data_IF_776970609794
#
_entry.id   IF_776970609794
#
_cell.length_a   1.000
_cell.length_b   1.000
_cell.length_c   1.000
_cell.angle_alpha   90.00
_cell.angle_beta   90.00
_cell.angle_gamma   90.00
#
_symmetry.space_group_name_H-M   'P 1'
#
loop_
_entity.id
_entity.type
_entity.pdbx_description
1 polymer ?
2 polymer ?
3 non-polymer ?
4 non-polymer ?
5 non-polymer ?
6 non-polymer ?
7 non-polymer ?
8 water ?
#
# COMPACT_ATOMS: atom_id res chain seq x y z
N UNK A 2 -18.81 13.10 16.43
CA UNK A 2 -17.95 14.18 15.83
C UNK A 2 -16.95 13.65 14.81
N UNK A 3 -16.37 12.50 15.12
CA UNK A 3 -15.27 11.93 14.30
C UNK A 3 -15.73 11.51 12.92
N UNK A 4 -17.03 11.27 12.80
CA UNK A 4 -17.61 10.67 11.59
C UNK A 4 -17.85 11.79 10.60
N UNK A 5 -17.82 12.98 11.17
CA UNK A 5 -18.02 14.22 10.41
C UNK A 5 -16.79 15.09 10.38
N UNK A 6 -16.27 15.22 9.17
CA UNK A 6 -15.23 16.17 8.84
C UNK A 6 -13.98 15.74 9.58
N UNK A 7 -14.07 14.50 10.02
CA UNK A 7 -12.94 13.79 10.66
C UNK A 7 -12.73 14.36 12.04
N UNK A 8 -13.78 15.05 12.47
CA UNK A 8 -13.87 15.54 13.83
C UNK A 8 -12.98 16.75 13.95
N UNK A 9 -12.51 17.12 12.78
CA UNK A 9 -11.68 18.32 12.58
C UNK A 9 -10.20 17.96 12.71
N UNK A 10 -10.01 16.69 13.01
CA UNK A 10 -8.64 16.10 13.21
C UNK A 10 -7.87 16.00 11.89
N UNK A 11 -6.56 16.23 11.96
CA UNK A 11 -5.73 16.14 10.76
C UNK A 11 -5.54 14.68 10.42
N UNK A 12 -5.48 13.89 11.48
CA UNK A 12 -5.25 12.42 11.39
C UNK A 12 -6.34 11.62 12.06
N UNK A 13 -6.00 11.01 13.19
CA UNK A 13 -6.92 10.06 13.85
C UNK A 13 -7.81 10.73 14.89
N UNK A 14 -9.00 10.18 15.02
CA UNK A 14 -10.06 10.77 15.86
C UNK A 14 -10.73 9.73 16.71
N UNK A 15 -10.85 10.05 17.98
CA UNK A 15 -11.59 9.23 18.94
C UNK A 15 -12.72 10.00 19.57
N UNK A 16 -13.87 9.34 19.59
CA UNK A 16 -15.08 9.81 20.29
C UNK A 16 -15.05 9.41 21.75
N UNK A 17 -15.52 10.34 22.56
CA UNK A 17 -15.70 10.11 24.00
C UNK A 17 -17.08 10.48 24.48
N UNK A 18 -17.33 10.00 25.68
CA UNK A 18 -18.63 10.18 26.33
C UNK A 18 -18.87 11.65 26.58
N UNK A 19 -19.85 12.13 25.85
CA UNK A 19 -20.21 13.54 25.85
C UNK A 19 -19.90 14.17 24.51
N UNK A 20 -19.81 15.49 24.57
CA UNK A 20 -19.49 16.31 23.40
C UNK A 20 -17.99 16.37 23.37
N UNK A 21 -17.42 15.23 23.75
CA UNK A 21 -15.95 15.01 23.79
C UNK A 21 -15.34 14.28 22.61
N UNK A 22 -14.20 14.82 22.21
CA UNK A 22 -13.40 14.30 21.09
C UNK A 22 -11.90 14.47 21.33
N UNK A 23 -11.16 13.44 20.97
CA UNK A 23 -9.69 13.49 21.03
C UNK A 23 -9.10 13.11 19.68
N UNK A 24 -8.27 14.01 19.19
CA UNK A 24 -7.47 13.79 17.98
C UNK A 24 -6.16 13.13 18.38
N UNK A 25 -5.66 12.32 17.48
CA UNK A 25 -4.37 11.68 17.68
C UNK A 25 -3.54 11.72 16.40
N UNK A 26 -2.28 11.42 16.59
CA UNK A 26 -1.31 11.40 15.50
C UNK A 26 -0.58 10.07 15.46
N UNK A 27 -0.24 9.73 14.23
CA UNK A 27 0.59 8.54 13.94
C UNK A 27 1.92 8.67 14.65
N UNK A 28 2.53 7.51 14.92
CA UNK A 28 3.91 7.52 15.41
C UNK A 28 4.74 8.36 14.46
N UNK A 29 5.66 9.13 15.02
CA UNK A 29 6.56 10.00 14.26
C UNK A 29 5.96 11.38 14.06
N UNK A 30 4.81 11.55 14.70
CA UNK A 30 4.11 12.86 14.79
C UNK A 30 3.68 13.17 16.21
N UNK A 31 3.55 14.46 16.45
CA UNK A 31 2.95 14.99 17.70
C UNK A 31 1.82 15.98 17.41
N UNK A 32 0.87 15.95 18.33
CA UNK A 32 -0.35 16.77 18.26
C UNK A 32 -0.05 18.17 18.77
N UNK A 33 -0.48 19.16 18.02
CA UNK A 33 -0.25 20.56 18.41
C UNK A 33 -1.33 21.00 19.40
N UNK A 34 -1.10 22.17 19.94
CA UNK A 34 -1.96 22.74 21.02
C UNK A 34 -3.35 23.09 20.54
N UNK A 35 -3.53 23.08 19.22
CA UNK A 35 -4.85 23.32 18.62
C UNK A 35 -5.71 22.08 18.78
N UNK A 36 -5.03 21.01 19.17
CA UNK A 36 -5.69 19.72 19.49
C UNK A 36 -6.13 18.93 18.28
N UNK A 37 -5.73 19.43 17.12
CA UNK A 37 -6.13 18.81 15.83
C UNK A 37 -4.98 18.50 14.87
N UNK A 38 -3.98 19.34 14.91
CA UNK A 38 -2.87 19.31 13.95
C UNK A 38 -1.76 18.37 14.41
N UNK A 39 -1.15 17.74 13.41
CA UNK A 39 0.00 16.84 13.61
C UNK A 39 1.25 17.35 12.92
N UNK A 40 2.32 17.38 13.68
CA UNK A 40 3.61 17.82 13.19
C UNK A 40 4.66 16.71 13.32
N UNK A 41 5.52 16.51 12.30
CA UNK A 41 6.54 15.47 12.42
C UNK A 41 7.52 15.69 13.55
N UNK A 42 7.93 14.57 14.12
CA UNK A 42 8.87 14.57 15.25
C UNK A 42 10.15 13.86 14.87
N UNK A 43 10.13 13.31 13.68
CA UNK A 43 11.28 12.60 13.09
C UNK A 43 11.58 13.09 11.70
N UNK A 44 12.72 12.62 11.20
CA UNK A 44 13.24 13.10 9.92
C UNK A 44 12.39 12.58 8.77
N UNK A 45 11.99 11.34 8.92
CA UNK A 45 11.25 10.63 7.87
C UNK A 45 9.92 10.04 8.36
N UNK A 46 8.95 10.91 8.65
CA UNK A 46 7.66 10.41 9.07
C UNK A 46 6.95 9.74 7.93
N UNK A 47 6.08 8.80 8.27
CA UNK A 47 5.31 8.09 7.24
C UNK A 47 4.46 9.07 6.43
N UNK A 48 4.33 8.74 5.16
CA UNK A 48 3.33 9.35 4.30
C UNK A 48 3.67 10.74 3.86
N UNK A 49 4.91 11.10 4.09
CA UNK A 49 5.47 12.35 3.55
C UNK A 49 6.60 12.05 2.58
N UNK A 50 6.68 12.90 1.56
CA UNK A 50 7.66 12.78 0.47
C UNK A 50 8.79 13.79 0.58
N UNK A 51 9.96 13.37 1.08
CA UNK A 51 11.01 14.32 1.46
C UNK A 51 11.38 15.33 0.39
N UNK A 52 11.42 14.88 -0.86
CA UNK A 52 11.98 15.74 -1.92
C UNK A 52 10.99 16.83 -2.24
N UNK A 53 9.77 16.58 -1.80
CA UNK A 53 8.64 17.51 -2.04
C UNK A 53 8.46 18.41 -0.85
N UNK A 54 8.78 17.88 0.32
CA UNK A 54 8.64 18.62 1.58
C UNK A 54 9.75 19.64 1.65
N UNK A 55 10.84 19.28 0.99
CA UNK A 55 12.06 20.09 1.00
C UNK A 55 11.93 21.16 -0.05
N UNK A 56 11.11 20.81 -1.02
CA UNK A 56 10.91 21.63 -2.23
C UNK A 56 10.01 22.76 -1.83
N UNK A 57 9.55 22.63 -0.59
CA UNK A 57 8.50 23.50 -0.04
C UNK A 57 8.88 24.12 1.27
N UNK A 58 10.07 23.73 1.71
CA UNK A 58 10.67 24.20 2.97
C UNK A 58 11.16 25.64 2.81
N UNK B 1 1.29 -0.73 -15.04
CA UNK B 1 0.41 0.45 -15.07
C UNK B 1 0.21 0.91 -16.50
N UNK B 2 -1.05 0.97 -16.85
CA UNK B 2 -1.54 1.46 -18.14
C UNK B 2 -2.10 2.87 -18.02
N UNK B 3 -1.56 3.76 -18.83
CA UNK B 3 -2.12 5.09 -19.05
C UNK B 3 -1.71 6.06 -17.98
N UNK B 4 -0.66 5.67 -17.28
CA UNK B 4 -0.04 6.51 -16.24
C UNK B 4 1.14 7.33 -16.74
N UNK B 5 1.96 7.68 -15.77
CA UNK B 5 3.22 8.37 -16.04
C UNK B 5 4.30 7.84 -15.13
N UNK B 6 5.52 8.22 -15.45
CA UNK B 6 6.67 7.89 -14.60
C UNK B 6 6.47 8.61 -13.27
N UNK B 7 6.62 7.86 -12.19
CA UNK B 7 6.68 8.48 -10.87
C UNK B 7 8.06 9.11 -10.71
N UNK B 8 8.12 10.45 -10.59
CA UNK B 8 9.44 11.01 -10.48
C UNK B 8 10.20 10.40 -9.33
N UNK B 9 11.46 10.12 -9.61
CA UNK B 9 12.34 9.46 -8.63
C UNK B 9 12.21 10.12 -7.27
N UNK B 10 11.76 9.31 -6.33
CA UNK B 10 11.70 9.70 -4.92
C UNK B 10 10.33 10.14 -4.49
N UNK B 11 9.41 10.18 -5.45
CA UNK B 11 8.04 10.66 -5.17
C UNK B 11 7.10 9.53 -4.83
N UNK B 12 7.64 8.33 -4.97
CA UNK B 12 6.93 7.09 -4.61
C UNK B 12 7.79 6.25 -3.64
N UNK B 13 8.19 6.84 -2.51
CA UNK B 13 9.32 6.29 -1.78
C UNK B 13 8.99 5.07 -0.95
N UNK B 14 7.71 4.76 -0.91
CA UNK B 14 7.19 3.59 -0.15
C UNK B 14 7.04 2.36 -1.04
N UNK B 15 7.24 2.58 -2.33
CA UNK B 15 7.09 1.48 -3.30
C UNK B 15 8.18 0.44 -3.09
N UNK B 16 7.75 -0.80 -3.10
CA UNK B 16 8.66 -1.95 -3.00
C UNK B 16 8.62 -2.77 -4.28
N UNK B 17 9.79 -3.25 -4.67
CA UNK B 17 9.89 -4.28 -5.71
C UNK B 17 10.26 -5.60 -5.07
N UNK B 18 9.45 -6.61 -5.34
CA UNK B 18 9.74 -7.98 -4.92
C UNK B 18 10.32 -8.78 -6.09
N UNK B 19 11.38 -9.47 -5.76
CA UNK B 19 12.12 -10.34 -6.68
C UNK B 19 12.18 -11.75 -6.16
N UNK B 20 12.13 -12.68 -7.11
CA UNK B 20 12.45 -14.09 -6.81
C UNK B 20 13.45 -14.60 -7.86
N UNK B 21 14.59 -15.05 -7.35
CA UNK B 21 15.74 -15.42 -8.17
C UNK B 21 16.14 -14.32 -9.17
N UNK B 22 15.96 -13.11 -8.69
CA UNK B 22 16.38 -11.90 -9.38
C UNK B 22 15.36 -11.37 -10.36
N UNK B 23 14.32 -12.17 -10.53
CA UNK B 23 13.20 -11.87 -11.43
C UNK B 23 12.06 -11.13 -10.74
N UNK B 24 11.53 -10.16 -11.44
CA UNK B 24 10.38 -9.38 -10.97
C UNK B 24 9.19 -10.28 -10.65
N UNK B 25 8.70 -10.16 -9.42
CA UNK B 25 7.59 -10.99 -8.92
C UNK B 25 6.30 -10.19 -8.78
N UNK B 26 6.47 -9.12 -8.03
CA UNK B 26 5.36 -8.26 -7.60
C UNK B 26 5.85 -6.96 -7.00
N UNK B 27 4.88 -6.13 -6.72
CA UNK B 27 5.06 -4.90 -5.97
C UNK B 27 4.77 -5.13 -4.50
N UNK B 28 5.06 -4.08 -3.75
CA UNK B 28 4.75 -4.03 -2.30
C UNK B 28 4.75 -2.60 -1.78
N UNK B 29 4.33 -2.47 -0.53
CA UNK B 29 4.33 -1.19 0.17
C UNK B 29 5.01 -1.27 1.52
N UNK B 30 5.98 -0.39 1.70
CA UNK B 30 6.68 -0.26 2.99
C UNK B 30 5.76 0.49 3.96
N UNK B 31 5.54 -0.08 5.14
CA UNK B 31 4.72 0.59 6.17
C UNK B 31 5.47 0.89 7.46
N UNK B 32 6.62 0.24 7.57
CA UNK B 32 7.60 0.47 8.65
C UNK B 32 8.94 -0.01 8.16
N UNK B 33 9.96 0.16 8.98
CA UNK B 33 11.35 -0.16 8.52
C UNK B 33 11.55 -1.64 8.27
N UNK B 34 10.68 -2.47 8.83
CA UNK B 34 10.83 -3.92 8.62
C UNK B 34 9.60 -4.62 8.06
N UNK B 35 8.57 -3.85 7.79
CA UNK B 35 7.30 -4.41 7.34
C UNK B 35 6.87 -3.90 5.99
N UNK B 36 6.49 -4.87 5.17
CA UNK B 36 5.98 -4.63 3.82
C UNK B 36 4.65 -5.34 3.60
N UNK B 37 3.73 -4.61 3.00
CA UNK B 37 2.42 -5.17 2.63
C UNK B 37 2.39 -5.44 1.14
N UNK B 38 1.96 -6.64 0.81
CA UNK B 38 1.82 -7.03 -0.60
C UNK B 38 0.53 -7.82 -0.78
N UNK B 39 0.48 -8.58 -1.87
CA UNK B 39 -0.68 -9.43 -2.22
C UNK B 39 -0.36 -10.90 -2.04
N UNK B 40 -1.27 -11.60 -1.38
CA UNK B 40 -1.09 -13.02 -1.08
C UNK B 40 -0.73 -13.83 -2.31
N UNK B 41 -1.38 -13.51 -3.42
CA UNK B 41 -1.33 -14.41 -4.61
C UNK B 41 0.09 -14.42 -5.20
N UNK B 42 0.86 -13.44 -4.77
CA UNK B 42 2.22 -13.26 -5.28
C UNK B 42 3.08 -14.44 -4.89
N UNK B 43 2.59 -15.16 -3.89
CA UNK B 43 3.38 -16.19 -3.20
C UNK B 43 2.85 -17.60 -3.39
N UNK B 44 1.87 -17.71 -4.27
CA UNK B 44 1.14 -18.98 -4.47
C UNK B 44 2.07 -20.09 -4.95
N UNK B 45 3.13 -19.69 -5.63
CA UNK B 45 3.94 -20.63 -6.44
C UNK B 45 5.39 -20.66 -6.02
N UNK B 46 5.66 -20.01 -4.91
CA UNK B 46 7.03 -19.91 -4.41
C UNK B 46 7.56 -21.28 -4.02
N UNK B 47 8.72 -21.57 -4.58
CA UNK B 47 9.36 -22.86 -4.39
C UNK B 47 10.32 -22.78 -3.25
N UNK B 48 11.31 -21.92 -3.49
CA UNK B 48 12.34 -21.62 -2.52
C UNK B 48 12.15 -20.28 -1.84
N UNK B 49 11.57 -20.37 -0.66
CA UNK B 49 11.04 -19.22 0.06
C UNK B 49 12.17 -18.34 0.48
N UNK B 50 13.36 -18.83 0.19
CA UNK B 50 14.59 -18.26 0.73
C UNK B 50 15.24 -17.34 -0.26
N UNK B 51 14.63 -17.29 -1.42
CA UNK B 51 15.16 -16.55 -2.56
C UNK B 51 14.34 -15.31 -2.85
N UNK B 52 13.50 -14.98 -1.88
CA UNK B 52 12.64 -13.78 -1.96
C UNK B 52 13.35 -12.55 -1.46
N UNK B 53 13.39 -11.54 -2.31
CA UNK B 53 14.06 -10.26 -2.03
C UNK B 53 13.12 -9.07 -2.21
N UNK B 54 13.21 -8.17 -1.25
CA UNK B 54 12.53 -6.87 -1.32
C UNK B 54 13.50 -5.75 -1.56
N UNK B 55 13.18 -4.93 -2.55
CA UNK B 55 14.00 -3.77 -2.88
C UNK B 55 13.23 -2.48 -2.66
N UNK B 56 13.86 -1.62 -1.87
CA UNK B 56 13.41 -0.26 -1.58
C UNK B 56 14.32 0.74 -2.31
N UNK B 57 13.75 1.89 -2.60
CA UNK B 57 14.48 3.00 -3.18
C UNK B 57 14.74 2.77 -4.66
N UNK B 58 14.02 1.80 -5.20
CA UNK B 58 14.12 1.45 -6.63
C UNK B 58 13.34 2.45 -7.46
N UNK B 59 13.86 2.65 -8.68
CA UNK B 59 13.24 3.56 -9.65
C UNK B 59 13.37 3.09 -11.07
N UNK B 60 14.60 3.12 -11.55
CA UNK B 60 14.95 2.63 -12.90
C UNK B 60 15.68 1.31 -12.83
N UNK B 61 15.01 0.29 -13.35
CA UNK B 61 15.48 -1.10 -13.21
C UNK B 61 16.75 -1.37 -14.02
N UNK B 62 17.09 -0.43 -14.86
CA UNK B 62 18.18 -0.63 -15.84
C UNK B 62 19.51 -0.23 -15.28
N UNK B 63 19.44 0.49 -14.18
CA UNK B 63 20.65 1.09 -13.58
C UNK B 63 20.65 1.02 -12.07
N UNK B 64 21.84 1.08 -11.56
CA UNK B 64 22.07 1.16 -10.12
C UNK B 64 22.57 2.55 -9.81
N UNK B 65 21.87 3.23 -8.89
CA UNK B 65 22.22 4.61 -8.57
C UNK B 65 22.59 4.80 -7.11
N UNK B 66 22.47 3.72 -6.37
CA UNK B 66 22.94 3.63 -5.00
C UNK B 66 21.92 3.98 -3.93
N UNK B 67 20.72 4.32 -4.38
CA UNK B 67 19.61 4.64 -3.46
C UNK B 67 18.81 3.39 -3.13
N UNK B 68 19.11 2.36 -3.91
CA UNK B 68 18.45 1.04 -3.73
C UNK B 68 18.94 0.36 -2.47
N UNK B 69 17.99 -0.27 -1.81
CA UNK B 69 18.25 -1.12 -0.63
C UNK B 69 17.51 -2.44 -0.75
N UNK B 70 18.29 -3.51 -0.70
CA UNK B 70 17.78 -4.87 -0.81
C UNK B 70 17.82 -5.60 0.51
N UNK B 71 16.72 -6.29 0.78
CA UNK B 71 16.59 -7.10 1.99
C UNK B 71 15.97 -8.44 1.66
N UNK B 72 16.41 -9.44 2.38
CA UNK B 72 15.76 -10.76 2.35
C UNK B 72 14.45 -10.68 3.10
N UNK B 73 13.49 -11.43 2.59
CA UNK B 73 12.19 -11.58 3.23
C UNK B 73 12.26 -12.75 4.19
N UNK B 74 12.05 -12.45 5.46
CA UNK B 74 12.19 -13.41 6.57
C UNK B 74 10.89 -14.12 6.85
N UNK B 75 9.82 -13.42 6.56
CA UNK B 75 8.46 -13.95 6.83
C UNK B 75 7.45 -13.40 5.86
N UNK B 76 6.63 -14.33 5.39
CA UNK B 76 5.44 -14.01 4.57
C UNK B 76 4.21 -14.52 5.28
N UNK B 77 3.39 -13.58 5.72
CA UNK B 77 2.17 -13.87 6.49
C UNK B 77 0.94 -13.58 5.66
N UNK B 78 0.09 -14.59 5.60
CA UNK B 78 -1.12 -14.56 4.79
C UNK B 78 -2.34 -14.97 5.64
N UNK B 79 -3.51 -14.36 5.38
CA UNK B 79 -4.67 -14.72 6.19
C UNK B 79 -5.16 -16.11 5.87
N UNK B 80 -5.68 -16.73 6.91
CA UNK B 80 -6.15 -18.13 6.83
C UNK B 80 -7.25 -18.26 5.79
N UNK B 81 -7.88 -17.14 5.52
CA UNK B 81 -9.12 -17.11 4.72
C UNK B 81 -8.82 -17.00 3.24
N UNK B 82 -7.57 -16.71 2.95
CA UNK B 82 -7.10 -16.64 1.56
C UNK B 82 -6.93 -18.03 0.96
N UNK B 83 -7.50 -18.18 -0.23
CA UNK B 83 -7.38 -19.42 -1.02
C UNK B 83 -6.51 -19.19 -2.26
N UNK B 84 -5.38 -19.90 -2.37
CA UNK B 84 -4.53 -19.65 -3.53
C UNK B 84 -5.27 -19.73 -4.84
N UNK B 85 -4.94 -18.76 -5.66
CA UNK B 85 -5.38 -18.70 -7.05
C UNK B 85 -6.68 -17.97 -7.17
N UNK B 86 -7.06 -17.38 -6.03
CA UNK B 86 -8.27 -16.56 -5.95
C UNK B 86 -7.99 -15.11 -5.58
N UNK B 87 -9.07 -14.37 -5.36
CA UNK B 87 -8.98 -12.91 -5.21
C UNK B 87 -9.30 -12.39 -3.83
N UNK B 88 -10.17 -13.11 -3.12
CA UNK B 88 -10.62 -12.63 -1.79
C UNK B 88 -9.48 -12.77 -0.79
N UNK B 89 -9.35 -11.75 0.05
CA UNK B 89 -8.35 -11.72 1.11
C UNK B 89 -6.93 -11.71 0.55
N UNK B 90 -6.81 -11.04 -0.58
CA UNK B 90 -5.54 -10.98 -1.32
C UNK B 90 -4.58 -9.98 -0.69
N UNK B 91 -4.02 -10.40 0.42
CA UNK B 91 -3.09 -9.57 1.19
C UNK B 91 -2.04 -10.42 1.89
N UNK B 92 -0.87 -9.84 1.99
CA UNK B 92 0.28 -10.45 2.66
C UNK B 92 1.07 -9.43 3.41
N UNK B 93 1.55 -9.85 4.56
CA UNK B 93 2.45 -9.05 5.39
C UNK B 93 3.82 -9.71 5.46
N UNK B 94 4.80 -8.93 5.05
CA UNK B 94 6.17 -9.39 4.89
C UNK B 94 7.09 -8.73 5.90
N UNK B 95 7.80 -9.59 6.63
CA UNK B 95 8.86 -9.16 7.53
C UNK B 95 10.22 -9.27 6.86
N UNK B 96 10.94 -8.14 6.85
CA UNK B 96 12.29 -8.08 6.28
C UNK B 96 13.29 -8.64 7.31
N UNK B 97 14.39 -9.16 6.80
CA UNK B 97 15.41 -9.85 7.62
C UNK B 97 16.15 -8.82 8.46
N UNK B 98 16.20 -7.64 7.91
CA UNK B 98 16.87 -6.48 8.49
C UNK B 98 16.15 -5.20 8.10
N UNK B 99 16.03 -4.22 9.02
CA UNK B 99 15.33 -3.01 8.60
C UNK B 99 16.01 -2.32 7.46
N UNK B 100 15.18 -1.67 6.64
CA UNK B 100 15.70 -0.68 5.69
C UNK B 100 16.02 0.57 6.47
N UNK B 101 16.86 1.38 5.85
CA UNK B 101 17.29 2.67 6.41
C UNK B 101 16.47 3.76 5.74
N UNK B 102 15.76 4.53 6.54
CA UNK B 102 14.94 5.60 5.97
C UNK B 102 15.87 6.68 5.42
N UNK B 103 15.52 7.07 4.21
CA UNK B 103 16.23 8.11 3.44
C UNK B 103 15.25 8.93 2.61
N UNK B 104 15.78 9.88 1.86
CA UNK B 104 14.91 10.70 1.02
C UNK B 104 14.16 9.82 0.02
N UNK B 105 14.72 8.64 -0.21
CA UNK B 105 14.24 7.75 -1.28
C UNK B 105 13.54 6.51 -0.77
N UNK B 106 13.56 6.39 0.54
CA UNK B 106 12.96 5.27 1.24
C UNK B 106 12.21 5.73 2.49
N UNK B 107 10.90 5.69 2.36
CA UNK B 107 9.95 6.19 3.38
C UNK B 107 8.71 5.30 3.45
N UNK B 108 8.25 4.96 4.68
CA UNK B 108 7.03 4.19 4.76
C UNK B 108 5.78 5.00 4.49
N UNK B 109 4.81 4.32 3.94
CA UNK B 109 3.43 4.84 3.82
C UNK B 109 2.73 4.57 5.14
N UNK B 110 1.92 5.53 5.59
CA UNK B 110 1.19 5.35 6.85
C UNK B 110 0.08 4.32 6.71
N UNK B 111 0.11 3.36 7.62
CA UNK B 111 -1.01 2.42 7.77
C UNK B 111 -2.04 3.11 8.65
N UNK B 112 -3.22 3.43 8.11
CA UNK B 112 -4.13 4.22 8.93
C UNK B 112 -4.90 3.39 9.93
N UNK B 113 -5.42 4.09 10.92
CA UNK B 113 -6.47 3.51 11.80
C UNK B 113 -7.67 3.15 10.96
N UNK B 114 -8.35 2.09 11.40
CA UNK B 114 -9.49 1.58 10.66
C UNK B 114 -10.55 2.63 10.54
N UNK B 115 -10.86 3.21 11.69
CA UNK B 115 -11.97 4.16 11.76
C UNK B 115 -11.74 5.29 10.79
N UNK B 116 -10.52 5.78 10.82
CA UNK B 116 -10.12 6.92 10.01
C UNK B 116 -10.24 6.54 8.55
N UNK B 117 -9.88 5.29 8.28
CA UNK B 117 -9.79 4.82 6.89
C UNK B 117 -11.19 4.66 6.33
N UNK B 118 -12.05 4.22 7.22
CA UNK B 118 -13.43 3.86 6.86
C UNK B 118 -14.29 5.11 6.74
N UNK B 119 -14.07 6.02 7.67
CA UNK B 119 -14.93 7.20 7.83
C UNK B 119 -14.49 8.35 6.96
N UNK B 120 -13.23 8.32 6.55
CA UNK B 120 -12.63 9.48 5.91
C UNK B 120 -11.92 9.15 4.59
N UNK B 121 -10.95 8.27 4.69
CA UNK B 121 -10.11 7.97 3.52
C UNK B 121 -10.95 7.38 2.40
N UNK B 122 -11.97 6.64 2.80
CA UNK B 122 -12.75 5.80 1.88
C UNK B 122 -13.58 6.70 0.98
N UNK B 123 -13.59 7.97 1.35
CA UNK B 123 -14.41 9.00 0.68
C UNK B 123 -13.58 10.00 -0.10
N UNK B 124 -12.27 9.80 -0.05
CA UNK B 124 -11.35 10.55 -0.90
C UNK B 124 -11.44 9.91 -2.29
N UNK B 125 -11.77 10.72 -3.29
CA UNK B 125 -12.15 10.17 -4.60
C UNK B 125 -10.98 9.49 -5.27
N UNK B 126 -9.95 10.28 -5.43
CA UNK B 126 -8.73 9.87 -6.15
C UNK B 126 -7.59 9.45 -5.26
N UNK B 127 -6.96 8.38 -5.72
CA UNK B 127 -5.75 7.82 -5.11
C UNK B 127 -4.79 7.36 -6.18
N UNK B 128 -3.57 7.14 -5.75
CA UNK B 128 -2.46 6.77 -6.63
C UNK B 128 -2.13 5.30 -6.53
N UNK B 129 -1.97 4.70 -7.70
CA UNK B 129 -1.48 3.30 -7.82
C UNK B 129 -0.22 3.26 -8.66
N UNK B 130 0.70 2.41 -8.26
CA UNK B 130 2.02 2.37 -8.87
C UNK B 130 2.61 0.99 -8.99
N UNK B 131 3.56 0.92 -9.91
CA UNK B 131 4.34 -0.31 -10.15
C UNK B 131 5.12 -0.31 -11.45
N UNK B 132 5.82 -1.41 -11.61
CA UNK B 132 6.70 -1.68 -12.77
C UNK B 132 6.07 -2.72 -13.65
N UNK B 133 4.76 -2.80 -13.53
CA UNK B 133 3.96 -3.72 -14.35
C UNK B 133 3.89 -3.35 -15.82
N UNK B 134 3.14 -4.19 -16.52
CA UNK B 134 2.86 -4.00 -17.97
C UNK B 134 2.27 -2.62 -18.26
N UNK B 135 2.79 -2.03 -19.32
CA UNK B 135 2.42 -0.68 -19.76
C UNK B 135 1.19 -0.77 -20.63
N UNK B 136 0.96 -2.00 -21.05
CA UNK B 136 -0.18 -2.38 -21.91
C UNK B 136 -0.58 -3.82 -21.68
N UNK B 137 -1.85 -4.09 -21.90
CA UNK B 137 -2.31 -5.48 -21.93
C UNK B 137 -1.47 -6.23 -22.97
N UNK B 138 -0.90 -7.33 -22.53
CA UNK B 138 -0.10 -8.22 -23.38
C UNK B 138 1.16 -7.51 -23.87
N UNK B 139 1.55 -6.53 -23.07
CA UNK B 139 2.74 -5.73 -23.34
C UNK B 139 3.88 -5.93 -22.38
N UNK B 140 4.99 -5.29 -22.72
CA UNK B 140 6.20 -5.30 -21.89
C UNK B 140 6.00 -4.52 -20.60
N UNK B 141 6.73 -4.96 -19.58
CA UNK B 141 6.76 -4.24 -18.29
C UNK B 141 7.62 -2.99 -18.36
N UNK B 142 7.38 -2.15 -17.37
CA UNK B 142 8.04 -0.84 -17.25
C UNK B 142 9.42 -0.95 -16.64
N UNK B 143 10.35 -0.15 -17.17
CA UNK B 143 11.71 -0.08 -16.63
C UNK B 143 11.80 1.02 -15.56
N UNK B 144 10.92 1.99 -15.71
CA UNK B 144 10.79 3.09 -14.73
C UNK B 144 9.45 2.97 -13.99
N UNK B 145 9.53 3.23 -12.69
CA UNK B 145 8.33 3.14 -11.83
C UNK B 145 7.26 4.08 -12.36
N UNK B 146 6.09 3.52 -12.54
CA UNK B 146 4.93 4.24 -13.06
C UNK B 146 3.86 4.43 -11.99
N UNK B 147 3.13 5.51 -12.17
CA UNK B 147 2.05 5.89 -11.27
C UNK B 147 0.84 6.45 -11.99
N UNK B 148 -0.29 6.16 -11.38
CA UNK B 148 -1.61 6.44 -11.96
C UNK B 148 -2.61 6.89 -10.92
N UNK B 149 -3.27 8.00 -11.23
CA UNK B 149 -4.38 8.53 -10.41
C UNK B 149 -5.68 7.87 -10.84
N UNK B 150 -6.31 7.22 -9.88
CA UNK B 150 -7.57 6.47 -10.12
C UNK B 150 -8.68 6.85 -9.14
N UNK B 151 -9.92 6.94 -9.64
CA UNK B 151 -11.02 7.21 -8.75
C UNK B 151 -11.69 5.95 -8.25
N UNK B 152 -12.05 6.02 -6.99
CA UNK B 152 -12.72 4.94 -6.26
C UNK B 152 -14.21 5.01 -6.46
N UNK B 153 -14.77 3.82 -6.60
CA UNK B 153 -16.22 3.63 -6.71
C UNK B 153 -16.77 2.86 -5.53
N UNK B 154 -17.91 3.32 -5.05
CA UNK B 154 -18.71 2.52 -4.10
C UNK B 154 -19.10 1.26 -4.84
N UNK B 155 -19.16 0.16 -4.11
CA UNK B 155 -19.22 -1.17 -4.75
C UNK B 155 -20.51 -1.34 -5.53
N UNK B 156 -21.52 -0.62 -5.07
CA UNK B 156 -22.84 -0.65 -5.71
C UNK B 156 -22.68 -0.12 -7.10
N UNK B 157 -21.99 0.99 -7.12
CA UNK B 157 -21.83 1.82 -8.32
C UNK B 157 -20.90 1.13 -9.28
N UNK B 158 -20.07 0.28 -8.70
CA UNK B 158 -19.05 -0.40 -9.48
C UNK B 158 -19.72 -1.43 -10.33
N UNK B 159 -20.67 -2.07 -9.66
CA UNK B 159 -21.35 -3.26 -10.20
C UNK B 159 -22.29 -2.83 -11.29
N UNK B 160 -22.71 -1.58 -11.16
CA UNK B 160 -23.73 -0.98 -12.04
C UNK B 160 -23.07 -0.48 -13.30
N UNK B 161 -21.86 0.01 -13.12
CA UNK B 161 -21.10 0.67 -14.18
C UNK B 161 -20.26 -0.32 -14.95
N UNK B 162 -20.31 -1.55 -14.47
CA UNK B 162 -19.53 -2.64 -15.07
C UNK B 162 -20.34 -3.35 -16.14
N UNK B 163 -19.66 -3.59 -17.25
CA UNK B 163 -20.25 -4.24 -18.42
C UNK B 163 -19.40 -5.38 -18.93
N UNK B 170 -17.60 -10.32 -8.97
CA UNK B 170 -17.71 -10.75 -7.58
C UNK B 170 -16.85 -9.94 -6.64
N UNK B 171 -17.39 -8.80 -6.28
CA UNK B 171 -16.74 -7.83 -5.42
C UNK B 171 -17.23 -8.02 -4.00
N UNK B 172 -16.32 -8.45 -3.14
CA UNK B 172 -16.64 -8.64 -1.74
C UNK B 172 -16.31 -7.41 -0.94
N UNK B 173 -16.61 -7.55 0.34
CA UNK B 173 -16.51 -6.45 1.30
C UNK B 173 -15.05 -6.23 1.63
N UNK B 174 -14.25 -7.12 1.07
CA UNK B 174 -12.80 -7.14 1.33
C UNK B 174 -12.06 -6.55 0.16
N UNK B 175 -12.88 -6.03 -0.74
CA UNK B 175 -12.40 -5.39 -1.96
C UNK B 175 -13.04 -4.06 -2.22
N UNK B 176 -12.43 -3.38 -3.16
CA UNK B 176 -13.06 -2.20 -3.79
C UNK B 176 -12.57 -1.97 -5.20
N UNK B 177 -13.44 -1.27 -5.91
CA UNK B 177 -13.19 -0.86 -7.30
C UNK B 177 -12.60 0.53 -7.39
N UNK B 178 -11.69 0.65 -8.33
CA UNK B 178 -11.13 1.95 -8.70
C UNK B 178 -10.55 1.93 -10.10
N UNK B 179 -10.70 3.08 -10.74
CA UNK B 179 -10.16 3.30 -12.08
C UNK B 179 -11.21 3.72 -13.08
N UNK B 180 -11.07 3.14 -14.26
CA UNK B 180 -11.81 3.55 -15.47
C UNK B 180 -12.27 2.37 -16.31
N UNK B 181 -13.41 2.58 -16.95
CA UNK B 181 -14.10 1.51 -17.69
C UNK B 181 -13.87 1.64 -19.18
N UNK B 182 -13.04 2.61 -19.53
CA UNK B 182 -12.88 3.01 -20.95
C UNK B 182 -11.66 2.41 -21.57
N UNK B 183 -10.98 1.65 -20.73
CA UNK B 183 -9.87 0.79 -21.15
C UNK B 183 -8.59 1.53 -21.39
N UNK B 184 -8.54 2.73 -20.85
CA UNK B 184 -7.41 3.64 -21.09
C UNK B 184 -6.38 3.64 -19.96
N UNK B 185 -6.88 3.27 -18.79
CA UNK B 185 -6.14 3.46 -17.53
C UNK B 185 -6.45 2.42 -16.48
N UNK B 186 -5.39 1.76 -16.05
CA UNK B 186 -5.52 0.66 -15.08
C UNK B 186 -4.18 0.21 -14.52
N UNK B 187 -4.29 -0.53 -13.43
CA UNK B 187 -3.18 -1.36 -13.00
C UNK B 187 -3.20 -2.56 -13.90
N UNK B 188 -2.08 -3.26 -13.89
CA UNK B 188 -1.85 -4.37 -14.84
C UNK B 188 -0.95 -5.43 -14.27
N UNK B 189 -0.87 -6.52 -14.99
CA UNK B 189 0.01 -7.61 -14.57
C UNK B 189 1.41 -7.07 -14.34
N UNK B 190 1.94 -7.41 -13.19
CA UNK B 190 3.27 -6.99 -12.76
C UNK B 190 3.19 -5.95 -11.67
N UNK B 191 1.99 -5.44 -11.48
CA UNK B 191 1.71 -4.37 -10.51
C UNK B 191 1.19 -4.91 -9.19
N UNK B 192 0.72 -6.15 -9.22
CA UNK B 192 0.11 -6.76 -8.02
C UNK B 192 1.01 -6.59 -6.80
N UNK B 193 0.35 -6.23 -5.72
CA UNK B 193 0.94 -6.13 -4.38
C UNK B 193 1.31 -4.71 -4.07
N UNK B 194 1.27 -3.92 -5.12
CA UNK B 194 1.62 -2.51 -5.04
C UNK B 194 0.61 -1.65 -4.31
N UNK B 195 0.98 -0.41 -3.96
CA UNK B 195 0.09 0.45 -3.21
C UNK B 195 -0.94 1.19 -4.02
N UNK B 196 -2.08 1.27 -3.35
CA UNK B 196 -3.15 2.24 -3.62
C UNK B 196 -3.12 3.18 -2.42
N UNK B 197 -2.59 4.36 -2.70
CA UNK B 197 -2.26 5.37 -1.68
C UNK B 197 -3.11 6.61 -1.81
N UNK B 198 -3.58 7.03 -0.65
CA UNK B 198 -4.58 8.08 -0.54
C UNK B 198 -4.11 9.23 0.32
N UNK B 199 -4.23 10.41 -0.25
CA UNK B 199 -3.79 11.65 0.38
C UNK B 199 -4.92 12.26 1.20
N UNK B 200 -4.55 12.65 2.40
CA UNK B 200 -5.42 13.43 3.27
C UNK B 200 -4.67 14.40 4.16
N UNK B 201 -5.00 15.66 3.93
CA UNK B 201 -4.47 16.77 4.71
C UNK B 201 -2.96 16.69 4.91
N UNK B 202 -2.30 16.38 3.81
CA UNK B 202 -0.86 16.58 3.67
C UNK B 202 -0.05 15.34 3.90
N UNK B 203 -0.78 14.27 4.12
CA UNK B 203 -0.19 12.95 4.39
C UNK B 203 -0.84 11.84 3.59
N UNK B 204 -0.01 10.87 3.25
CA UNK B 204 -0.45 9.71 2.45
C UNK B 204 -0.60 8.44 3.27
N UNK B 205 -1.65 7.71 2.93
CA UNK B 205 -2.05 6.48 3.63
C UNK B 205 -2.31 5.29 2.71
N UNK B 206 -2.06 4.12 3.26
CA UNK B 206 -2.38 2.86 2.53
C UNK B 206 -3.85 2.49 2.66
N UNK B 207 -4.52 2.50 1.51
CA UNK B 207 -5.95 2.14 1.44
C UNK B 207 -6.25 0.90 0.61
N UNK B 208 -5.33 0.59 -0.28
CA UNK B 208 -5.52 -0.54 -1.17
C UNK B 208 -4.25 -1.24 -1.58
N UNK B 209 -4.45 -2.47 -2.01
CA UNK B 209 -3.40 -3.29 -2.61
C UNK B 209 -3.85 -3.77 -3.99
N UNK B 210 -2.99 -3.53 -4.97
CA UNK B 210 -3.27 -4.00 -6.34
C UNK B 210 -3.41 -5.51 -6.29
N UNK B 211 -4.57 -6.00 -6.71
CA UNK B 211 -4.80 -7.45 -6.67
C UNK B 211 -4.65 -8.02 -8.08
N UNK B 212 -5.58 -8.87 -8.44
CA UNK B 212 -5.62 -9.37 -9.82
C UNK B 212 -7.02 -9.70 -10.28
N UNK B 213 -7.05 -10.11 -11.53
CA UNK B 213 -8.28 -10.39 -12.27
C UNK B 213 -7.97 -10.73 -13.72
N UNK B 215 -9.52 -7.54 -15.60
CA UNK B 215 -8.28 -7.75 -16.33
C UNK B 215 -7.40 -6.52 -16.28
N UNK B 216 -6.73 -6.31 -17.40
CA UNK B 216 -5.84 -5.16 -17.59
C UNK B 216 -6.38 -4.21 -18.64
N UNK B 217 -6.94 -3.13 -18.15
CA UNK B 217 -7.45 -2.04 -18.98
C UNK B 217 -8.52 -2.59 -19.89
N UNK B 218 -9.21 -3.59 -19.37
CA UNK B 218 -10.38 -4.17 -20.05
C UNK B 218 -11.58 -3.26 -20.05
N UNK B 219 -12.00 -2.90 -21.26
CA UNK B 219 -13.19 -2.07 -21.44
C UNK B 219 -14.37 -2.70 -20.73
N UNK B 220 -15.06 -1.83 -20.01
CA UNK B 220 -16.31 -2.16 -19.32
C UNK B 220 -16.04 -2.59 -17.91
N UNK B 221 -14.76 -2.65 -17.60
CA UNK B 221 -14.31 -3.09 -16.26
C UNK B 221 -13.44 -2.11 -15.50
N UNK B 222 -13.44 -2.35 -14.21
CA UNK B 222 -12.68 -1.57 -13.22
C UNK B 222 -11.64 -2.40 -12.50
N UNK B 223 -10.57 -1.73 -12.11
CA UNK B 223 -9.53 -2.33 -11.30
C UNK B 223 -10.09 -2.73 -9.96
N UNK B 224 -9.61 -3.86 -9.49
CA UNK B 224 -9.97 -4.38 -8.16
C UNK B 224 -8.79 -4.38 -7.21
N UNK B 225 -9.11 -3.88 -6.03
CA UNK B 225 -8.12 -3.64 -4.98
C UNK B 225 -8.57 -4.23 -3.66
N UNK B 226 -7.59 -4.79 -2.97
CA UNK B 226 -7.82 -5.29 -1.61
C UNK B 226 -8.09 -4.12 -0.69
N UNK B 227 -9.17 -4.24 0.05
CA UNK B 227 -9.64 -3.17 0.96
C UNK B 227 -8.91 -3.26 2.30
N UNK B 228 -7.83 -2.51 2.37
CA UNK B 228 -6.86 -2.62 3.47
C UNK B 228 -7.49 -2.34 4.84
N UNK B 229 -8.57 -1.58 4.82
CA UNK B 229 -9.22 -1.14 6.09
C UNK B 229 -9.73 -2.34 6.89
N UNK B 230 -9.96 -3.41 6.16
CA UNK B 230 -10.57 -4.61 6.76
C UNK B 230 -9.51 -5.38 7.53
N UNK B 231 -8.26 -4.99 7.29
CA UNK B 231 -7.09 -5.78 7.75
C UNK B 231 -6.19 -5.05 8.74
N UNK B 232 -6.59 -3.85 9.11
CA UNK B 232 -5.71 -3.01 9.94
C UNK B 232 -5.37 -3.69 11.26
N UNK B 233 -6.40 -4.19 11.89
CA UNK B 233 -6.27 -4.82 13.21
C UNK B 233 -5.43 -6.10 13.12
N UNK B 234 -5.62 -6.78 12.00
CA UNK B 234 -4.96 -8.07 11.74
C UNK B 234 -3.46 -7.82 11.55
N UNK B 235 -3.17 -6.74 10.85
CA UNK B 235 -1.79 -6.36 10.52
C UNK B 235 -1.09 -5.90 11.77
N UNK B 236 -1.82 -5.13 12.57
CA UNK B 236 -1.24 -4.48 13.74
C UNK B 236 -0.83 -5.52 14.77
N UNK B 237 -1.67 -6.53 14.87
CA UNK B 237 -1.46 -7.60 15.84
C UNK B 237 -0.21 -8.37 15.44
N UNK B 238 -0.12 -8.61 14.14
CA UNK B 238 1.00 -9.41 13.60
C UNK B 238 2.32 -8.69 13.78
N UNK B 239 2.26 -7.38 13.65
CA UNK B 239 3.48 -6.55 13.72
C UNK B 239 4.03 -6.51 15.14
N UNK B 240 3.19 -6.90 16.08
CA UNK B 240 3.55 -6.91 17.52
C UNK B 240 4.03 -8.28 17.96
N UNK B 241 3.95 -9.21 17.03
CA UNK B 241 4.25 -10.62 17.31
C UNK B 241 5.70 -10.99 17.00
N UNK B 242 6.20 -11.99 17.71
CA UNK B 242 7.55 -12.52 17.47
C UNK B 242 7.57 -13.36 16.20
N UNK B 243 8.66 -13.29 15.43
CA UNK B 243 8.86 -14.14 14.26
C UNK B 243 8.81 -15.60 14.65
N UNK B 244 8.36 -16.38 13.69
CA UNK B 244 8.31 -17.84 13.79
C UNK B 244 9.18 -18.50 12.73
N UNK B 245 9.78 -19.65 13.07
CA UNK B 245 10.54 -20.37 12.06
C UNK B 245 9.65 -20.73 10.89
N UNK B 246 10.28 -20.73 9.74
CA UNK B 246 9.62 -21.01 8.47
C UNK B 246 9.07 -19.73 7.89
N UNK B 247 9.37 -19.49 6.62
CA UNK B 247 9.07 -18.20 6.00
C UNK B 247 7.57 -17.98 5.97
N UNK B 248 6.89 -18.92 5.33
CA UNK B 248 5.41 -18.84 5.22
C UNK B 248 4.70 -19.11 6.53
N UNK B 249 3.82 -18.17 6.86
CA UNK B 249 2.92 -18.26 8.01
C UNK B 249 1.49 -17.91 7.63
N UNK B 250 0.61 -18.85 7.88
CA UNK B 250 -0.82 -18.59 7.73
C UNK B 250 -1.36 -18.22 9.10
N UNK B 251 -1.96 -17.05 9.15
CA UNK B 251 -2.46 -16.46 10.40
C UNK B 251 -3.98 -16.33 10.37
N UNK B 252 -4.63 -16.68 11.48
CA UNK B 252 -6.07 -16.56 11.47
C UNK B 252 -6.56 -15.17 11.17
N UNK B 253 -7.57 -15.17 10.34
CA UNK B 253 -8.35 -13.98 10.06
C UNK B 253 -9.84 -14.30 10.29
N UNK B 254 -10.54 -13.44 11.01
CA UNK B 254 -10.05 -12.16 11.53
C UNK B 254 -9.04 -12.29 12.67
#
# INVERSE_FOLDING_TARGET
LICVNENGGCEQYCSDHTGTKRSCRCHEGYSLLADGVSCTPTVEYPCGKIPILEKRNASKPQGR
IVGGKVCPKGECPWQVLLLVNGAQLCGGTLINTIWVVSAAHCFDKIKNWRNLIAVLGEHDLSEHDGDEQSRRVAQVIIPSTYVPGTTNHDIALLRLHQPVVLTDHVVPLCLPERTFSERTLAFVRFSLVSGWGQLLDRGATALELMVLNVPRLMTQDCLQQSRKVGDSPNITEYMFCAGYSDGSKDSCKGDSGGPHATHYRGTWYLTGIVSWGQGCATVGHFGVYTRVSQYIEWLQKLMRSEPRPGVLLRAPFP
#
